data_IF_949081227825
#
_entry.id   IF_949081227825
#
_cell.length_a   1.000
_cell.length_b   1.000
_cell.length_c   1.000
_cell.angle_alpha   90.00
_cell.angle_beta   90.00
_cell.angle_gamma   90.00
#
_symmetry.space_group_name_H-M   'P 1'
#
loop_
_entity.id
_entity.type
_entity.pdbx_description
1 polymer ?
#
# COMPACT_ATOMS: atom_id res chain seq x y z
N UNK A 1 -5.81 23.57 -11.22
CA UNK A 1 -6.35 24.27 -9.91
C UNK A 1 -5.50 23.82 -9.27
N UNK A 2 -5.32 24.72 -8.25
CA UNK A 2 -3.90 24.64 -6.69
C UNK A 2 -5.12 23.79 -5.48
N UNK A 3 -5.09 22.87 -5.37
CA UNK A 3 -5.70 22.21 -4.08
C UNK A 3 -4.99 22.46 -2.86
N UNK A 4 -6.27 23.49 -2.11
CA UNK A 4 -6.36 24.20 -0.98
C UNK A 4 -7.26 23.32 -0.13
N UNK A 5 -8.52 22.46 -0.20
CA UNK A 5 -8.95 22.30 0.38
C UNK A 5 -8.92 19.87 0.71
N UNK A 6 -9.35 19.59 2.06
CA UNK A 6 -9.28 18.34 1.98
C UNK A 6 -10.70 17.98 1.51
N UNK A 7 -10.86 16.76 1.21
CA UNK A 7 -12.49 16.05 1.11
C UNK A 7 -13.21 16.49 1.90
N UNK A 8 -14.81 16.81 2.00
CA UNK A 8 -15.45 16.86 2.95
C UNK A 8 -16.05 15.44 2.76
N UNK A 9 -16.65 15.28 4.04
CA UNK A 9 -17.36 13.99 4.45
C UNK A 9 -18.51 13.42 3.18
N UNK A 10 -19.51 14.38 2.45
CA UNK A 10 -19.83 14.66 1.92
C UNK A 10 -19.44 13.47 0.44
N UNK A 11 -18.52 14.21 0.21
CA UNK A 11 -17.47 14.12 -1.24
C UNK A 11 -17.36 12.54 -0.93
N UNK A 12 -16.15 12.51 0.50
CA UNK A 12 -16.07 11.25 0.31
C UNK A 12 -17.23 9.84 0.37
N UNK A 13 -18.22 10.29 0.60
CA UNK A 13 -19.16 9.24 1.03
C UNK A 13 -19.51 9.22 -0.49
N UNK A 14 -19.68 10.27 -1.54
CA UNK A 14 -19.69 10.39 -2.72
C UNK A 14 -19.38 9.08 -3.88
N UNK A 15 -18.18 9.18 -3.10
CA UNK A 15 -16.90 8.18 -4.23
C UNK A 15 -17.39 6.86 -3.57
N UNK A 16 -17.36 6.22 -5.15
CA UNK A 16 -17.48 4.69 -4.80
C UNK A 16 -15.64 4.32 -4.83
N UNK A 17 -15.53 2.84 -4.72
CA UNK A 17 -14.39 2.17 -4.22
C UNK A 17 -13.60 2.21 -5.87
N UNK A 18 -14.37 1.92 -6.69
CA UNK A 18 -13.81 2.31 -8.35
C UNK A 18 -12.98 3.80 -8.85
N UNK A 19 -13.73 4.74 -7.78
CA UNK A 19 -13.45 6.07 -7.99
C UNK A 19 -12.37 6.49 -7.68
N UNK A 20 -12.46 6.10 -5.67
CA UNK A 20 -11.00 6.25 -5.03
C UNK A 20 -9.70 5.67 -5.74
N UNK A 21 -10.13 4.33 -6.12
CA UNK A 21 -8.77 3.88 -6.66
C UNK A 21 -8.36 4.22 -7.58
N UNK A 22 -9.43 4.95 -8.81
CA UNK A 22 -8.65 5.62 -9.95
C UNK A 22 -7.95 6.83 -9.64
N UNK A 23 -8.39 7.70 -8.80
CA UNK A 23 -7.50 8.91 -8.25
C UNK A 23 -5.97 8.21 -8.05
N UNK A 24 -5.88 6.76 -7.20
CA UNK A 24 -4.50 7.04 -7.07
C UNK A 24 -3.98 6.21 -8.38
N UNK A 25 -4.81 5.88 -9.15
CA UNK A 25 -3.96 5.43 -10.46
C UNK A 25 -3.47 6.48 -11.41
N UNK A 26 -4.19 7.81 -11.38
CA UNK A 26 -4.27 9.00 -12.08
C UNK A 26 -2.87 9.14 -11.62
N UNK A 27 -3.28 9.66 -10.23
CA UNK A 27 -2.11 10.09 -8.93
C UNK A 27 -1.00 9.51 -9.58
N UNK A 28 -0.43 7.98 -9.90
CA UNK A 28 0.70 7.66 -10.46
C UNK A 28 1.15 8.15 -11.66
N UNK A 29 0.02 8.48 -12.48
CA UNK A 29 0.39 8.85 -13.89
C UNK A 29 0.85 10.03 -13.88
N UNK A 30 0.17 11.23 -13.04
CA UNK A 30 1.12 11.90 -12.74
C UNK A 30 2.52 12.34 -12.33
N UNK A 31 2.72 11.65 -11.06
CA UNK A 31 3.90 11.18 -10.49
C UNK A 31 4.76 10.83 -11.40
N UNK A 32 4.55 9.95 -12.36
CA UNK A 32 5.27 9.50 -13.07
C UNK A 32 6.05 10.20 -14.21
N UNK A 33 4.76 10.93 -14.97
CA UNK A 33 5.31 12.50 -15.42
C UNK A 33 5.66 13.33 -15.32
N UNK A 34 6.11 13.47 -14.32
CA UNK A 34 6.27 15.14 -13.36
C UNK A 34 5.34 15.94 -13.50
N UNK A 35 3.83 15.47 -13.79
CA UNK A 35 2.77 16.85 -13.88
C UNK A 35 2.12 16.70 -12.65
N UNK A 36 2.97 16.84 -11.41
CA UNK A 36 2.32 16.99 -9.98
C UNK A 36 0.86 18.08 -9.61
N UNK A 37 -0.18 17.86 -8.68
CA UNK A 37 -0.82 18.81 -8.79
C UNK A 37 -0.53 20.03 -8.04
N UNK A 38 -0.57 21.09 -8.17
CA UNK A 38 -0.33 21.87 -7.50
C UNK A 38 -1.00 22.33 -5.73
N UNK A 39 -0.08 22.26 -4.94
CA UNK A 39 -0.60 22.28 -3.67
C UNK A 39 -0.53 23.41 -2.76
N UNK A 40 -1.48 23.70 -2.10
CA UNK A 40 -1.32 25.19 -0.96
C UNK A 40 -1.38 24.13 0.66
N UNK A 41 0.00 23.54 0.44
CA UNK A 41 0.45 23.03 1.93
C UNK A 41 -0.46 23.68 3.10
N UNK A 42 -0.40 25.63 3.24
CA UNK A 42 -0.92 26.39 4.46
C UNK A 42 -2.58 26.07 4.30
N UNK A 43 -3.27 26.07 3.64
CA UNK A 43 -4.46 26.00 3.13
C UNK A 43 -5.15 24.86 3.78
N UNK A 44 -4.57 23.64 3.34
CA UNK A 44 -5.07 22.20 3.39
C UNK A 44 -4.71 22.26 4.85
N UNK A 45 -3.41 22.38 5.59
CA UNK A 45 -3.39 22.30 6.87
C UNK A 45 -4.74 22.81 7.78
N UNK A 46 -4.87 24.46 7.40
CA UNK A 46 -5.64 24.95 8.19
C UNK A 46 -7.12 23.80 8.31
N UNK A 47 -7.25 23.71 6.95
CA UNK A 47 -8.61 23.04 6.30
C UNK A 47 -9.04 21.82 6.94
N UNK A 48 -7.57 21.24 7.20
CA UNK A 48 -7.71 19.83 7.95
C UNK A 48 -7.60 19.96 9.26
N UNK A 49 -6.96 20.68 10.30
CA UNK A 49 -7.43 20.75 11.55
C UNK A 49 -8.38 20.63 12.25
N UNK A 50 -9.67 20.47 12.08
CA UNK A 50 -11.33 20.12 12.17
C UNK A 50 -11.09 19.06 12.33
N UNK A 51 -10.69 18.08 11.15
CA UNK A 51 -10.96 16.49 10.65
C UNK A 51 -10.14 16.22 9.19
N UNK A 52 -10.70 14.88 9.04
CA UNK A 52 -10.13 14.87 7.64
C UNK A 52 -10.89 13.39 7.23
N UNK A 53 -10.75 13.51 5.78
CA UNK A 53 -11.72 12.43 5.45
C UNK A 53 -11.04 11.87 4.10
N UNK A 54 -9.70 10.75 4.54
CA UNK A 54 -9.12 9.89 3.72
C UNK A 54 -9.76 9.05 2.60
N UNK A 55 -9.47 9.11 1.20
CA UNK A 55 -10.41 8.54 0.20
C UNK A 55 -9.88 6.84 0.62
N UNK A 56 -8.47 6.65 1.04
CA UNK A 56 -7.84 5.38 0.38
C UNK A 56 -6.51 5.36 1.69
N UNK A 57 -6.84 3.75 2.34
CA UNK A 57 -5.58 3.50 3.17
C UNK A 57 -4.32 2.67 2.25
N UNK A 58 -2.95 3.20 2.52
CA UNK A 58 -1.99 2.47 1.73
C UNK A 58 -1.15 1.67 2.70
N UNK A 59 -1.00 0.24 2.79
CA UNK A 59 0.15 -0.74 3.24
C UNK A 59 1.42 -0.63 2.72
N UNK A 60 2.70 0.31 3.00
CA UNK A 60 3.79 0.38 1.73
C UNK A 60 5.12 -0.36 3.05
N UNK A 61 6.51 -0.65 2.75
CA UNK A 61 7.02 -0.64 3.11
C UNK A 61 7.99 0.23 3.99
N UNK A 62 8.87 0.34 4.66
CA UNK A 62 9.28 1.69 5.50
C UNK A 62 10.18 1.97 4.67
N UNK A 63 10.74 1.43 3.07
CA UNK A 63 11.72 2.09 2.85
C UNK A 63 11.84 3.57 2.00
N UNK A 64 12.62 4.34 2.29
CA UNK A 64 12.38 5.56 2.37
C UNK A 64 12.57 6.22 0.61
N UNK A 65 12.54 5.04 0.00
CA UNK A 65 12.69 5.56 -1.47
C UNK A 65 11.08 5.69 -1.81
N UNK A 66 10.04 4.63 -1.21
CA UNK A 66 8.77 5.05 -1.54
C UNK A 66 8.02 6.14 -0.32
N UNK A 67 7.96 6.98 -1.07
CA UNK A 67 6.97 8.18 -0.33
C UNK A 67 5.32 8.37 -0.92
N UNK A 68 4.94 7.45 -0.24
CA UNK A 68 3.37 7.03 -0.60
C UNK A 68 2.79 7.99 -1.39
N UNK A 69 2.54 9.41 -0.71
CA UNK A 69 2.04 10.47 -1.05
C UNK A 69 2.04 10.97 -2.52
N UNK A 70 3.72 11.08 -2.47
CA UNK A 70 4.37 11.44 -3.67
C UNK A 70 4.08 10.72 -4.70
N UNK A 71 4.27 8.89 -4.85
CA UNK A 71 3.73 8.17 -5.76
C UNK A 71 2.33 8.02 -6.10
N UNK A 72 1.51 8.54 -5.15
CA UNK A 72 0.09 8.90 -5.98
C UNK A 72 -0.05 10.41 -6.32
N UNK A 73 0.66 11.30 -6.15
CA UNK A 73 0.33 12.47 -6.11
C UNK A 73 -1.18 12.88 -5.12
N UNK A 74 -0.50 12.62 -4.04
CA UNK A 74 -1.67 12.19 -3.16
C UNK A 74 -1.67 13.77 -1.95
N UNK A 75 -2.35 14.78 -1.56
CA UNK A 75 -2.21 15.55 -0.78
C UNK A 75 -2.27 15.62 0.59
N UNK A 76 -2.25 16.53 1.82
CA UNK A 76 -2.39 16.31 3.13
C UNK A 76 -3.67 15.74 3.58
N UNK A 77 -4.20 14.68 3.83
CA UNK A 77 -5.54 14.42 4.08
C UNK A 77 -6.44 13.37 3.03
N UNK A 78 -5.62 13.17 2.11
CA UNK A 78 -6.24 12.40 1.02
C UNK A 78 -5.73 10.86 1.38
N UNK A 79 -5.02 10.63 1.95
CA UNK A 79 -4.82 8.94 2.09
C UNK A 79 -3.96 8.46 3.69
N UNK A 80 -4.59 7.79 4.19
CA UNK A 80 -4.12 7.36 5.53
C UNK A 80 -2.67 6.39 4.85
N UNK A 81 -1.42 5.97 5.32
CA UNK A 81 -0.38 5.47 5.34
C UNK A 81 0.27 4.72 6.53
N UNK A 82 0.05 3.12 6.28
CA UNK A 82 0.77 2.31 7.29
C UNK A 82 1.49 1.55 6.61
N UNK A 83 2.81 1.54 7.76
CA UNK A 83 4.25 1.57 7.28
C UNK A 83 5.02 0.75 7.94
N UNK A 84 5.44 -1.00 7.15
CA UNK A 84 5.89 -1.96 8.48
C UNK A 84 7.22 -2.04 6.93
N UNK A 85 8.14 -2.70 7.63
CA UNK A 85 9.16 -3.33 6.44
C UNK A 85 8.70 -4.98 5.99
N UNK A 86 8.95 -4.63 4.40
CA UNK A 86 7.68 -5.90 4.13
C UNK A 86 6.62 -5.97 3.54
N UNK A 87 6.03 -4.64 3.73
CA UNK A 87 4.17 -4.11 3.79
C UNK A 87 3.56 -5.81 3.88
N UNK A 88 4.04 -6.48 4.82
CA UNK A 88 3.25 -7.35 5.26
C UNK A 88 1.76 -6.88 6.41
N UNK A 89 0.89 -7.84 6.64
CA UNK A 89 -0.60 -7.59 7.32
C UNK A 89 0.12 -8.01 9.29
N UNK A 90 -0.26 -7.54 9.76
CA UNK A 90 -0.24 -7.80 11.19
C UNK A 90 -1.48 -7.13 11.81
N UNK A 91 -1.67 -7.38 13.11
CA UNK A 91 -2.43 -7.12 14.05
C UNK A 91 -3.52 -5.64 14.29
N UNK A 92 -2.11 -4.33 14.33
CA UNK A 92 -2.28 -3.68 14.50
C UNK A 92 -2.36 -3.06 13.12
N UNK A 93 -1.75 -3.68 12.11
CA UNK A 93 -1.67 -2.65 10.76
C UNK A 93 -3.60 -2.87 10.43
N UNK A 94 -3.32 -4.18 10.49
CA UNK A 94 -4.88 -4.58 10.26
C UNK A 94 -6.20 -3.61 11.04
N UNK A 95 -6.46 -3.62 12.62
CA UNK A 95 -6.67 -2.96 13.13
C UNK A 95 -6.77 -1.92 12.28
N UNK A 96 -5.65 -0.82 12.32
CA UNK A 96 -6.02 0.79 11.40
C UNK A 96 -6.52 0.83 9.60
N UNK A 97 -6.59 -0.61 9.26
CA UNK A 97 -7.52 -0.62 8.24
C UNK A 97 -8.89 -0.46 8.19
N UNK A 98 -9.33 -0.99 9.20
CA UNK A 98 -10.75 -1.03 9.76
C UNK A 98 -10.49 -0.01 10.39
N UNK A 99 -10.19 0.92 10.96
CA UNK A 99 -10.56 2.24 11.39
C UNK A 99 -10.72 2.72 9.72
N UNK A 100 -9.56 2.88 9.15
CA UNK A 100 -10.05 3.58 8.01
C UNK A 100 -11.09 3.18 7.34
N UNK A 101 -11.53 2.07 7.01
CA UNK A 101 -12.50 1.82 5.92
C UNK A 101 -14.09 1.98 6.73
N UNK A 102 -14.04 1.49 8.03
CA UNK A 102 -15.38 1.18 9.20
C UNK A 102 -15.38 2.42 9.55
N UNK A 103 -14.68 3.27 9.99
CA UNK A 103 -14.94 4.53 11.17
C UNK A 103 -14.52 5.73 10.17
N UNK A 104 -13.54 5.69 9.36
CA UNK A 104 -13.41 6.71 8.80
C UNK A 104 -14.09 6.80 7.36
N UNK A 105 -14.61 6.06 6.77
CA UNK A 105 -15.15 5.41 5.59
C UNK A 105 -14.29 5.72 4.19
N UNK A 106 -12.76 5.65 4.33
CA UNK A 106 -12.01 5.35 3.09
C UNK A 106 -12.59 4.19 2.30
N UNK A 107 -12.60 3.97 1.32
CA UNK A 107 -13.14 3.45 0.07
C UNK A 107 -12.01 2.39 -0.29
N UNK A 108 -10.79 2.07 -0.10
CA UNK A 108 -9.74 1.54 -1.05
C UNK A 108 -8.50 1.03 0.42
N UNK A 109 -8.24 0.07 -0.04
CA UNK A 109 -6.75 -0.70 0.56
C UNK A 109 -6.45 -0.90 -0.30
N UNK A 110 -4.23 -0.30 -0.14
CA UNK A 110 -3.77 -0.91 -1.14
C UNK A 110 -2.61 -1.20 -0.97
N UNK A 111 -2.13 -3.24 -0.97
CA UNK A 111 -1.03 -3.22 -0.89
C UNK A 111 -0.20 -3.09 -1.46
N UNK A 112 0.95 -1.75 -1.35
CA UNK A 112 1.98 -1.59 -2.11
C UNK A 112 3.48 -2.01 -1.48
N UNK A 113 3.86 -3.07 -2.60
CA UNK A 113 4.89 -3.62 -2.46
C UNK A 113 6.22 -2.73 -3.62
N UNK A 114 7.18 -3.17 -3.29
CA UNK A 114 8.53 -2.37 -4.38
C UNK A 114 9.30 -2.99 -4.61
N UNK A 115 9.72 -2.56 -5.64
CA UNK A 115 11.27 -3.37 -6.63
C UNK A 115 12.32 -3.07 -5.42
N UNK A 116 13.14 -4.18 -5.33
CA UNK A 116 14.32 -4.42 -4.60
C UNK A 116 13.78 -4.03 -2.99
N UNK A 117 13.03 -4.80 -2.37
CA UNK A 117 12.61 -4.44 -0.84
C UNK A 117 13.95 -5.29 -0.24
N UNK A 118 14.46 -4.82 0.66
CA UNK A 118 15.35 -5.19 1.52
C UNK A 118 14.75 -6.49 2.70
N UNK A 119 13.75 -6.10 2.63
CA UNK A 119 13.55 -7.20 4.11
C UNK A 119 12.58 -8.48 3.05
N UNK A 120 12.71 -8.50 1.87
CA UNK A 120 12.34 -9.44 0.92
C UNK A 120 13.59 -10.26 0.44
N UNK A 121 14.40 -9.36 -0.16
CA UNK A 121 15.80 -10.06 0.02
C UNK A 121 16.37 -10.90 1.42
N UNK A 122 16.37 -10.07 2.44
CA UNK A 122 16.99 -10.85 3.72
C UNK A 122 16.07 -11.87 4.13
N UNK A 123 14.71 -12.06 3.67
CA UNK A 123 14.08 -13.40 3.79
C UNK A 123 14.35 -14.19 2.89
N UNK A 124 14.64 -14.04 1.70
CA UNK A 124 14.80 -14.84 0.46
C UNK A 124 16.58 -15.66 0.90
N UNK A 125 17.40 -14.92 2.13
CA UNK A 125 18.54 -15.30 2.69
C UNK A 125 18.39 -16.09 3.57
N UNK A 126 17.11 -16.12 4.25
CA UNK A 126 17.00 -16.42 5.31
C UNK A 126 17.84 -16.10 6.46
N UNK A 127 17.94 -14.70 6.75
CA UNK A 127 18.69 -13.90 7.52
C UNK A 127 17.90 -13.92 8.98
N UNK A 128 18.76 -14.40 9.81
CA UNK A 128 18.50 -14.30 11.25
C UNK A 128 19.59 -13.04 12.14
N UNK A 129 18.60 -11.99 12.91
CA UNK A 129 18.96 -11.23 13.62
C UNK A 129 18.20 -10.29 14.65
N UNK A 130 18.03 -10.66 15.51
CA UNK A 130 17.06 -10.22 16.80
C UNK A 130 15.77 -10.24 16.38
N UNK A 131 14.75 -8.91 16.28
CA UNK A 131 13.64 -8.96 15.85
C UNK A 131 13.50 -8.92 14.38
N UNK A 132 14.50 -8.78 13.73
CA UNK A 132 13.69 -8.82 12.31
C UNK A 132 14.02 -10.17 11.48
N UNK A 133 14.19 -12.21 12.78
CA UNK A 133 13.86 -12.91 12.19
C UNK A 133 12.19 -12.93 12.22
N UNK A 134 11.95 -12.38 13.60
CA UNK A 134 10.38 -12.49 13.39
C UNK A 134 9.69 -11.97 12.75
N UNK A 135 10.00 -10.55 12.08
CA UNK A 135 9.66 -9.65 10.75
C UNK A 135 9.62 -10.73 9.81
N UNK A 136 10.76 -11.29 9.32
CA UNK A 136 10.66 -12.05 8.03
C UNK A 136 10.14 -13.07 8.30
N UNK A 137 9.97 -14.11 9.35
CA UNK A 137 8.63 -15.36 9.16
C UNK A 137 7.30 -14.57 8.64
N UNK A 138 6.95 -13.38 8.95
CA UNK A 138 5.70 -12.95 7.78
C UNK A 138 6.16 -13.04 6.66
N UNK A 139 7.07 -12.97 5.86
CA UNK A 139 7.58 -12.74 4.33
C UNK A 139 7.76 -14.30 3.54
N UNK A 140 8.30 -15.20 4.61
CA UNK A 140 8.77 -16.60 4.47
C UNK A 140 8.10 -17.20 3.36
N UNK A 141 6.54 -17.73 3.77
CA UNK A 141 5.75 -18.11 3.65
C UNK A 141 5.53 -17.83 1.49
N UNK A 142 6.00 -16.42 1.20
CA UNK A 142 5.77 -15.55 0.03
C UNK A 142 6.54 -16.38 -0.98
N UNK A 143 8.25 -16.51 0.25
CA UNK A 143 9.73 -17.01 -0.21
C UNK A 143 9.22 -18.22 -1.06
N UNK A 144 8.45 -19.68 0.06
CA UNK A 144 8.27 -21.13 -0.05
C UNK A 144 7.09 -21.07 -1.20
N UNK A 145 6.61 -20.30 -1.55
CA UNK A 145 5.68 -20.26 -2.74
C UNK A 145 6.44 -20.15 -4.31
N UNK A 146 6.96 -19.35 -3.86
CA UNK A 146 7.93 -18.66 -5.46
C UNK A 146 8.47 -19.80 -5.48
N UNK A 147 9.57 -20.74 -4.74
CA UNK A 147 10.33 -21.92 -4.99
C UNK A 147 9.98 -22.91 -6.11
N UNK A 148 8.64 -23.07 -5.93
CA UNK A 148 8.79 -24.07 -7.00
C UNK A 148 8.24 -23.55 -8.38
N UNK A 149 8.08 -22.40 -8.68
CA UNK A 149 7.64 -21.68 -9.50
C UNK A 149 8.92 -20.85 -10.40
N UNK A 150 9.82 -20.55 -10.15
CA UNK A 150 10.86 -20.08 -10.37
C UNK A 150 12.69 -20.63 -10.52
N UNK A 151 12.85 -20.59 -11.59
CA UNK A 151 14.35 -21.78 -11.71
C UNK A 151 15.70 -20.83 -11.20
N UNK A 152 16.74 -21.23 -10.91
CA UNK A 152 18.04 -21.20 -10.30
C UNK A 152 17.66 -20.75 -8.67
N UNK A 153 19.17 -20.04 -8.54
CA UNK A 153 19.21 -19.61 -6.74
C UNK A 153 17.88 -19.27 -6.35
N UNK A 154 17.77 -19.21 -5.05
CA UNK A 154 16.53 -19.15 -4.68
C UNK A 154 16.75 -18.45 -3.39
N UNK A 155 17.65 -16.84 -4.01
CA UNK A 155 18.32 -16.15 -2.86
C UNK A 155 18.18 -14.40 -3.18
N UNK A 156 18.29 -13.67 -2.58
CA UNK A 156 18.83 -12.35 -3.19
C UNK A 156 19.50 -11.62 -4.18
N UNK A 157 20.34 -13.29 -5.04
CA UNK A 157 21.48 -12.67 -6.04
C UNK A 157 20.43 -13.02 -7.31
N UNK A 158 19.36 -13.53 -7.03
CA UNK A 158 18.16 -13.78 -8.14
C UNK A 158 17.54 -12.58 -8.20
N UNK A 159 17.43 -11.94 -9.36
CA UNK A 159 16.51 -10.94 -9.49
C UNK A 159 15.15 -11.60 -9.97
N UNK A 160 14.91 -12.18 -10.74
CA UNK A 160 14.16 -12.94 -10.91
C UNK A 160 12.89 -13.54 -9.71
N UNK A 161 13.60 -14.16 -8.71
CA UNK A 161 13.38 -14.78 -7.39
C UNK A 161 12.31 -13.70 -6.88
N UNK A 162 13.49 -12.69 -6.28
CA UNK A 162 13.42 -11.64 -5.37
C UNK A 162 11.57 -10.98 -5.80
N UNK A 163 11.77 -10.52 -7.11
CA UNK A 163 10.38 -9.83 -8.18
C UNK A 163 9.42 -11.01 -7.98
N UNK A 164 9.44 -12.00 -7.75
CA UNK A 164 8.12 -13.02 -8.05
C UNK A 164 7.93 -12.69 -6.47
N UNK A 165 9.02 -12.79 -5.67
CA UNK A 165 8.86 -13.11 -4.17
C UNK A 165 7.75 -11.94 -4.14
N UNK A 166 8.30 -10.65 -4.23
CA UNK A 166 7.58 -9.34 -3.93
C UNK A 166 6.40 -9.10 -4.57
N UNK A 167 5.79 -9.99 -5.43
CA UNK A 167 4.47 -9.85 -5.97
C UNK A 167 4.04 -10.97 -5.39
N UNK A 168 4.41 -12.42 -5.08
CA UNK A 168 3.99 -13.24 -4.13
C UNK A 168 2.81 -12.28 -2.77
N UNK A 169 4.35 -11.83 -2.02
CA UNK A 169 4.09 -11.38 -0.71
C UNK A 169 2.88 -10.28 -0.90
N UNK A 170 2.56 -9.48 -1.78
CA UNK A 170 1.33 -8.83 -1.83
C UNK A 170 0.72 -9.35 -1.65
N UNK A 171 0.35 -10.46 -3.17
CA UNK A 171 -0.89 -11.02 -3.13
C UNK A 171 -1.63 -11.74 -1.81
N UNK A 172 -0.36 -12.41 -0.41
CA UNK A 172 -0.63 -13.10 0.90
C UNK A 172 -1.07 -11.76 1.42
N UNK A 173 -0.22 -10.68 1.52
CA UNK A 173 -0.96 -9.87 2.22
C UNK A 173 -2.32 -9.63 2.48
N UNK A 174 -2.78 -9.36 0.95
CA UNK A 174 -3.89 -9.50 1.04
C UNK A 174 -5.07 -10.22 0.97
N UNK A 175 -4.36 -11.46 1.18
CA UNK A 175 -5.18 -12.73 1.52
C UNK A 175 -5.40 -12.68 2.81
N UNK A 176 -4.42 -12.21 3.26
CA UNK A 176 -4.46 -12.34 4.86
C UNK A 176 -5.45 -11.23 5.61
N UNK A 177 -5.20 -10.22 5.22
CA UNK A 177 -6.09 -9.13 5.48
C UNK A 177 -7.68 -9.61 5.34
N UNK A 178 -7.93 -10.01 4.06
CA UNK A 178 -9.56 -10.75 4.19
C UNK A 178 -9.54 -11.96 5.70
N UNK A 179 -8.67 -12.89 5.57
CA UNK A 179 -8.34 -13.83 6.76
C UNK A 179 -8.94 -13.17 7.67
N UNK A 180 -7.78 -12.16 8.21
CA UNK A 180 -7.56 -11.76 9.51
C UNK A 180 -9.29 -10.53 10.07
N UNK A 181 -9.58 -10.07 9.34
CA UNK A 181 -10.49 -9.30 9.12
C UNK A 181 -11.75 -9.46 8.60
N UNK A 182 -13.05 -9.68 9.40
CA UNK A 182 -14.31 -10.43 8.67
C UNK A 182 -14.82 -8.99 8.50
N UNK A 183 -14.35 -7.88 9.44
CA UNK A 183 -15.49 -6.62 8.84
C UNK A 183 -14.76 -5.93 7.42
N UNK A 184 -13.73 -5.65 7.57
CA UNK A 184 -12.87 -5.78 5.70
C UNK A 184 -13.18 -6.38 4.96
N UNK A 185 -13.35 -7.78 5.31
CA UNK A 185 -13.63 -8.86 3.71
C UNK A 185 -15.44 -8.51 4.09
N UNK A 186 -16.31 -8.60 5.08
CA UNK A 186 -17.70 -7.65 4.91
C UNK A 186 -18.04 -6.68 3.39
N UNK A 187 -17.18 -5.75 4.03
CA UNK A 187 -17.25 -4.33 3.39
C UNK A 187 -16.82 -4.36 1.90
N UNK A 188 -16.04 -5.62 1.13
CA UNK A 188 -15.25 -5.76 0.26
C UNK A 188 -16.30 -6.61 -0.57
N UNK A 189 -16.98 -7.45 0.14
CA UNK A 189 -18.29 -8.69 -0.41
C UNK A 189 -19.04 -7.17 -0.75
N UNK A 190 -19.59 -6.57 0.00
CA UNK A 190 -20.45 -5.57 -0.38
C UNK A 190 -20.19 -4.14 -1.50
N UNK A 191 -18.90 -4.26 -1.85
CA UNK A 191 -18.12 -3.23 -2.81
C UNK A 191 -18.47 -1.64 -2.17
N UNK A 192 -18.44 -1.69 -0.67
CA UNK A 192 -18.36 -0.53 -0.03
C UNK A 192 -16.96 -0.32 0.01
N UNK A 193 -15.86 -1.07 -0.27
CA UNK A 193 -14.09 -1.25 -0.49
C UNK A 193 -13.88 -2.20 -1.45
N UNK A 194 -12.72 -1.62 -2.13
CA UNK A 194 -11.64 -2.58 -2.53
C UNK A 194 -10.62 -2.68 -2.08
N UNK A 195 -9.59 -3.98 -1.92
CA UNK A 195 -8.50 -4.63 -1.59
C UNK A 195 -7.95 -4.73 -2.58
N UNK A 196 -6.47 -3.93 -3.15
CA UNK A 196 -6.14 -4.49 -4.12
C UNK A 196 -4.40 -4.45 -3.98
N UNK A 197 -3.59 -4.67 -5.29
CA UNK A 197 -2.39 -4.87 -4.75
C UNK A 197 -1.65 -3.78 -5.98
N UNK A 198 -0.25 -3.93 -5.71
CA UNK A 198 0.53 -2.99 -6.60
C UNK A 198 2.00 -3.48 -5.86
N UNK A 199 2.84 -3.08 -7.08
CA UNK A 199 4.33 -2.88 -7.11
C UNK A 199 4.79 -1.99 -7.90
N UNK A 200 5.33 -0.82 -6.85
CA UNK A 200 6.00 0.62 -7.25
C UNK A 200 7.81 -0.17 -8.19
N UNK A 201 7.76 0.47 -8.76
CA UNK A 201 8.98 0.78 -10.12
C UNK A 201 9.65 1.61 -9.68
N UNK A 202 11.08 1.64 -8.98
CA UNK A 202 11.70 2.42 -8.51
C UNK A 202 13.00 3.27 -9.64
N UNK A 203 12.86 2.70 -10.75
CA UNK A 203 13.08 3.71 -11.69
C UNK A 203 12.64 4.32 -12.53
N UNK A 204 11.36 3.58 -12.93
CA UNK A 204 10.37 4.16 -13.72
C UNK A 204 9.24 5.01 -13.07
N UNK A 205 9.03 4.89 -11.22
CA UNK A 205 8.01 5.86 -10.63
C UNK A 205 6.83 4.53 -10.76
N UNK A 206 6.41 4.00 -11.73
CA UNK A 206 5.18 3.31 -11.94
C UNK A 206 4.90 2.46 -10.90
N UNK A 207 3.19 2.36 -10.90
CA UNK A 207 3.14 1.13 -9.88
C UNK A 207 2.66 0.22 -11.31
N UNK A 208 2.86 -0.95 -10.65
CA UNK A 208 2.36 -2.25 -11.50
C UNK A 208 1.27 -2.98 -10.77
N UNK A 209 -0.25 -2.51 -11.35
CA UNK A 209 -0.97 -3.41 -10.24
C UNK A 209 -1.59 -4.57 -10.48
N UNK A 210 -2.00 -5.04 -9.58
CA UNK A 210 -2.00 -6.31 -9.81
C UNK A 210 -3.15 -7.34 -8.91
#
# INVERSE_FOLDING_TARGET
>A
MTKNKILSKDQQQALSSYDALNELKVGNQRYVNALFNDIDIKSLRNDSESGQNPHAIVLSCIDSRVVVEQVFDQALGDVFVARVAGNFANTDIVASMEYACKVAGSKVIVVLGHEGCGAVKAACDNVELGNITSLLSNISPAVDNVKSNVDGPHDSGNSTFVNATIKENVLQTISEIRSMSPILKSLEDLKDITIVGGVYQLKSGKVDWI
#
